data_IF_444301333865
#
_entry.id   IF_444301333865
#
_cell.length_a   1.000
_cell.length_b   1.000
_cell.length_c   1.000
_cell.angle_alpha   90.00
_cell.angle_beta   90.00
_cell.angle_gamma   90.00
#
_symmetry.space_group_name_H-M   'P 1'
#
loop_
_entity.id
_entity.type
_entity.pdbx_description
1 polymer ?
#
# COMPACT_ATOMS: atom_id res chain seq x y z
N UNK A 1 -10.62 17.98 12.40
CA UNK A 1 -10.41 19.58 11.73
C UNK A 1 -12.11 19.46 10.89
N UNK A 2 -12.15 20.52 10.09
CA UNK A 2 -12.61 19.93 8.40
C UNK A 2 -11.96 19.89 7.76
N UNK A 3 -11.92 18.32 7.08
CA UNK A 3 -10.76 17.99 5.98
C UNK A 3 -11.36 18.20 4.60
N UNK A 4 -12.89 19.11 4.35
CA UNK A 4 -13.30 19.31 2.31
C UNK A 4 -12.33 20.20 2.44
N UNK A 5 -11.32 21.01 2.88
CA UNK A 5 -10.85 21.77 1.78
C UNK A 5 -9.37 21.31 0.79
N UNK A 6 -9.59 20.32 1.23
CA UNK A 6 -8.01 19.41 0.56
C UNK A 6 -8.26 18.65 -1.01
N UNK A 7 -9.08 19.77 -2.27
CA UNK A 7 -9.12 19.28 -3.62
C UNK A 7 -8.12 19.62 -4.45
N UNK A 8 -7.32 18.90 -4.52
CA UNK A 8 -5.85 18.96 -5.08
C UNK A 8 -5.27 17.79 -5.59
N UNK A 9 -5.14 16.45 -5.48
CA UNK A 9 -4.39 15.81 -6.37
C UNK A 9 -5.36 14.66 -7.12
N UNK A 10 -5.17 14.60 -8.39
CA UNK A 10 -5.24 13.75 -9.36
C UNK A 10 -5.03 12.09 -8.81
N UNK A 11 -5.69 11.28 -9.07
CA UNK A 11 -6.10 9.71 -8.43
C UNK A 11 -5.46 8.83 -9.25
N UNK A 12 -5.09 7.06 -8.50
CA UNK A 12 -5.65 6.09 -9.01
C UNK A 12 -4.59 5.20 -8.93
N UNK A 13 -4.95 4.09 -8.82
CA UNK A 13 -3.92 2.49 -8.82
C UNK A 13 -3.26 1.68 -9.68
N UNK A 14 -1.85 1.58 -9.69
CA UNK A 14 -1.39 1.08 -11.16
C UNK A 14 -0.42 -0.05 -10.74
N UNK A 15 -0.08 -0.57 -12.17
CA UNK A 15 0.30 -2.27 -12.98
C UNK A 15 1.08 -1.98 -13.43
N UNK A 16 2.70 -3.28 -13.06
CA UNK A 16 2.88 -4.27 -12.71
C UNK A 16 3.91 -4.79 -11.96
N UNK A 17 4.22 -5.41 -10.94
CA UNK A 17 5.42 -6.24 -10.59
C UNK A 17 5.85 -6.03 -9.55
N UNK A 18 6.83 -7.36 -8.46
CA UNK A 18 7.76 -7.65 -7.70
C UNK A 18 9.32 -7.61 -7.94
N UNK A 19 9.74 -6.87 -7.16
CA UNK A 19 11.16 -6.82 -7.64
C UNK A 19 12.00 -7.59 -6.13
N UNK A 20 12.74 -8.45 -6.56
CA UNK A 20 13.27 -9.24 -5.62
C UNK A 20 14.14 -8.34 -4.79
N UNK A 21 14.21 -9.05 -3.02
CA UNK A 21 14.83 -8.35 -2.39
C UNK A 21 16.18 -8.56 -2.05
N UNK A 22 16.85 -9.50 -2.79
CA UNK A 22 18.25 -9.93 -3.10
C UNK A 22 18.46 -9.23 -4.02
N UNK A 23 19.82 -8.47 -3.89
CA UNK A 23 20.53 -7.59 -4.76
C UNK A 23 21.11 -6.36 -4.49
N UNK A 24 22.03 -5.59 -5.21
CA UNK A 24 22.78 -4.25 -4.84
C UNK A 24 21.75 -3.46 -5.14
N UNK A 25 21.99 -2.00 -4.79
CA UNK A 25 21.24 -0.87 -4.85
C UNK A 25 20.95 -0.37 -6.16
N UNK A 26 22.21 -0.56 -6.68
CA UNK A 26 22.09 -0.55 -8.45
C UNK A 26 21.25 -1.21 -9.37
N UNK A 27 21.29 -2.28 -8.93
CA UNK A 27 20.91 -3.46 -9.47
C UNK A 27 19.21 -3.71 -9.19
N UNK A 28 19.17 -3.63 -8.12
CA UNK A 28 17.36 -3.19 -7.84
C UNK A 28 16.69 -1.96 -8.83
N UNK A 29 18.20 -1.08 -8.82
CA UNK A 29 17.02 0.62 -9.14
C UNK A 29 16.78 -0.08 -11.00
N UNK A 30 18.10 -0.95 -11.57
CA UNK A 30 17.51 -1.53 -12.81
C UNK A 30 16.61 -2.09 -12.95
N UNK A 31 16.26 -3.31 -12.11
CA UNK A 31 15.16 -4.12 -11.57
C UNK A 31 13.74 -3.17 -11.95
N UNK A 32 13.87 -2.34 -11.17
CA UNK A 32 12.48 -1.59 -10.97
C UNK A 32 12.37 -0.80 -11.60
N UNK A 33 13.45 0.00 -12.23
CA UNK A 33 12.89 1.49 -13.75
C UNK A 33 12.69 -0.11 -14.92
N UNK A 34 13.07 -1.45 -14.96
CA UNK A 34 12.61 -2.24 -16.02
C UNK A 34 11.18 -2.68 -15.74
N UNK A 35 10.75 -2.74 -14.31
CA UNK A 35 9.56 -3.54 -14.16
C UNK A 35 7.94 -2.61 -14.20
N UNK A 36 8.81 -1.25 -13.71
CA UNK A 36 8.18 0.42 -13.57
C UNK A 36 7.94 0.71 -15.18
N UNK A 37 8.61 0.30 -16.09
CA UNK A 37 8.78 1.16 -17.29
C UNK A 37 7.46 1.12 -18.00
N UNK A 38 6.23 0.76 -17.96
CA UNK A 38 4.22 0.78 -18.36
C UNK A 38 4.14 1.90 -17.68
N UNK A 39 4.32 2.41 -16.41
CA UNK A 39 4.14 3.26 -15.50
C UNK A 39 4.95 4.66 -14.81
N UNK A 40 6.18 4.70 -15.41
CA UNK A 40 7.38 5.50 -14.67
C UNK A 40 7.18 6.86 -15.63
N UNK A 41 6.28 7.16 -15.04
CA UNK A 41 6.97 9.22 -15.17
C UNK A 41 7.87 9.38 -16.39
N UNK A 42 8.02 9.56 -17.46
CA UNK A 42 9.17 10.55 -17.91
C UNK A 42 9.84 11.28 -17.12
N UNK A 43 10.93 10.82 -16.94
CA UNK A 43 11.92 11.25 -16.12
C UNK A 43 11.77 11.10 -14.99
N UNK A 44 11.18 10.64 -14.25
CA UNK A 44 11.16 10.16 -13.10
C UNK A 44 11.72 9.98 -11.96
N UNK A 45 12.15 10.30 -10.56
CA UNK A 45 12.84 9.88 -10.01
C UNK A 45 12.34 9.09 -8.82
N UNK A 46 13.07 7.47 -8.76
CA UNK A 46 12.44 6.73 -7.93
C UNK A 46 13.47 6.94 -6.38
N UNK A 47 12.80 6.79 -5.40
CA UNK A 47 13.06 7.06 -3.79
C UNK A 47 12.66 6.22 -3.22
N UNK A 48 13.89 5.26 -2.18
CA UNK A 48 13.34 4.35 -1.41
C UNK A 48 13.35 4.65 -0.13
N UNK A 49 12.42 4.22 0.70
CA UNK A 49 12.42 4.05 2.41
C UNK A 49 14.14 3.48 2.68
N UNK A 50 13.76 4.62 3.50
CA UNK A 50 16.00 4.61 4.24
C UNK A 50 17.00 4.96 3.96
N UNK A 51 17.00 5.59 2.39
CA UNK A 51 17.54 6.21 1.71
C UNK A 51 17.63 7.78 2.36
N UNK A 52 19.09 8.57 2.01
CA UNK A 52 19.12 9.56 2.85
C UNK A 52 18.29 10.57 2.05
N UNK A 53 17.94 10.60 0.88
CA UNK A 53 16.81 11.61 -0.35
C UNK A 53 14.92 10.56 0.58
N UNK A 54 15.01 9.62 0.96
CA UNK A 54 13.81 9.87 1.55
C UNK A 54 13.35 10.51 3.37
N UNK A 55 14.33 10.99 3.41
CA UNK A 55 14.07 12.13 4.38
C UNK A 55 13.61 13.45 3.95
N UNK A 56 14.86 13.98 3.08
CA UNK A 56 14.31 14.87 1.81
C UNK A 56 12.95 14.83 0.82
N UNK A 57 12.56 13.92 0.95
CA UNK A 57 11.28 14.10 0.13
C UNK A 57 10.41 13.48 0.96
N UNK A 58 10.17 12.64 2.10
CA UNK A 58 9.36 12.79 3.33
C UNK A 58 8.83 14.32 3.64
N UNK A 59 9.25 15.36 3.85
CA UNK A 59 9.71 16.74 4.01
C UNK A 59 9.28 17.74 3.12
N UNK A 60 9.33 17.26 1.76
CA UNK A 60 9.10 17.71 0.04
C UNK A 60 7.29 17.46 -0.43
N UNK A 61 7.19 16.08 -0.21
CA UNK A 61 5.95 15.75 -0.74
C UNK A 61 4.85 16.77 -0.49
N UNK A 62 5.02 16.90 1.14
CA UNK A 62 5.61 17.65 2.20
C UNK A 62 5.48 18.67 2.23
N UNK A 63 4.65 19.71 1.44
CA UNK A 63 4.45 20.79 0.95
C UNK A 63 3.60 21.50 -0.74
N UNK A 64 2.62 21.42 -0.38
CA UNK A 64 1.96 21.73 -1.74
C UNK A 64 1.38 23.08 -1.78
N UNK A 65 2.35 24.02 -1.63
CA UNK A 65 2.32 25.48 -1.23
C UNK A 65 3.71 25.85 -2.01
N UNK A 66 5.00 25.24 -2.34
CA UNK A 66 5.92 25.83 -3.13
C UNK A 66 6.08 25.56 -4.31
N UNK A 67 5.82 26.62 -5.52
CA UNK A 67 5.90 26.16 -6.65
C UNK A 67 7.61 26.48 -7.28
N UNK A 68 8.09 25.38 -8.08
CA UNK A 68 6.92 24.54 -8.87
C UNK A 68 6.68 22.86 -7.74
N UNK A 69 5.23 22.81 -7.31
CA UNK A 69 5.04 21.75 -6.85
C UNK A 69 5.39 20.50 -7.70
N UNK A 70 5.94 19.49 -6.99
CA UNK A 70 6.60 18.35 -7.80
C UNK A 70 5.79 17.47 -7.25
N UNK A 71 4.90 16.92 -8.39
CA UNK A 71 4.22 15.75 -8.35
C UNK A 71 4.47 14.47 -7.95
N UNK A 72 4.07 13.88 -6.72
CA UNK A 72 4.80 12.41 -6.10
C UNK A 72 3.77 11.00 -5.50
N UNK A 73 4.17 10.21 -6.34
CA UNK A 73 3.23 8.98 -6.13
C UNK A 73 3.51 8.01 -5.12
N UNK A 74 3.12 7.17 -4.35
CA UNK A 74 3.46 6.38 -3.67
C UNK A 74 3.14 5.02 -4.14
N UNK A 75 4.51 4.12 -4.57
CA UNK A 75 4.22 3.04 -5.47
C UNK A 75 4.55 1.63 -4.38
N UNK A 76 3.66 0.34 -4.30
CA UNK A 76 3.95 -0.57 -3.04
C UNK A 76 4.28 -1.24 -3.93
N UNK A 77 2.92 -2.10 -4.58
CA UNK A 77 3.70 -3.72 -5.45
C UNK A 77 3.10 -3.32 -6.83
N UNK A 78 2.95 -1.95 -6.94
CA UNK A 78 1.73 -1.87 -8.01
C UNK A 78 0.58 -2.83 -8.43
N UNK A 79 -0.48 -2.41 -8.21
CA UNK A 79 -1.55 -3.04 -8.64
C UNK A 79 -2.96 -2.96 -8.80
N UNK A 80 -3.58 -2.17 -10.21
CA UNK A 80 -4.54 -1.30 -9.88
C UNK A 80 -4.54 -0.68 -11.26
N UNK A 81 -5.65 -0.38 -12.09
CA UNK A 81 -6.43 -0.46 -13.75
C UNK A 81 -5.75 0.24 -14.82
N UNK A 82 -5.43 1.62 -14.35
CA UNK A 82 -5.21 2.76 -15.12
C UNK A 82 -4.26 3.44 -15.82
N UNK A 83 -4.16 3.26 -16.97
CA UNK A 83 -2.91 4.25 -17.57
C UNK A 83 -2.38 5.45 -17.29
N UNK A 84 -3.39 6.46 -16.72
CA UNK A 84 -3.43 7.56 -16.89
C UNK A 84 -2.64 8.08 -15.40
N UNK A 85 -1.95 7.08 -15.11
CA UNK A 85 -0.39 7.32 -13.96
C UNK A 85 0.50 7.26 -14.37
N UNK A 86 0.62 6.55 -15.52
CA UNK A 86 1.84 6.81 -16.36
C UNK A 86 2.46 7.82 -17.05
N UNK A 87 1.13 8.85 -17.11
CA UNK A 87 0.87 9.85 -18.12
C UNK A 87 1.17 11.50 -17.10
N UNK A 88 1.87 10.91 -15.62
CA UNK A 88 2.40 12.06 -14.76
C UNK A 88 3.48 12.21 -15.41
N UNK A 89 4.08 13.37 -15.44
CA UNK A 89 5.35 13.75 -16.15
C UNK A 89 6.08 14.83 -15.10
N UNK A 90 7.75 14.45 -14.65
CA UNK A 90 8.61 15.04 -14.03
C UNK A 90 8.69 15.16 -12.61
N UNK A 91 7.51 14.01 -12.57
CA UNK A 91 6.83 13.46 -10.65
C UNK A 91 8.47 12.47 -10.17
N UNK A 92 8.20 12.57 -8.91
CA UNK A 92 9.16 11.50 -7.88
C UNK A 92 7.95 10.18 -7.83
N UNK A 93 8.33 8.91 -8.04
CA UNK A 93 8.27 8.21 -7.80
C UNK A 93 8.56 7.23 -6.29
N UNK A 94 7.61 7.57 -5.61
CA UNK A 94 8.29 6.53 -4.01
C UNK A 94 8.18 5.15 -4.43
N UNK A 95 9.42 4.52 -4.26
CA UNK A 95 8.89 2.96 -4.03
C UNK A 95 8.82 2.44 -3.36
N UNK A 96 7.87 2.22 -2.30
CA UNK A 96 7.91 1.59 -0.92
C UNK A 96 7.72 0.31 -0.74
N UNK A 97 8.28 -0.79 -1.44
CA UNK A 97 8.47 -2.18 -1.37
C UNK A 97 9.49 -2.57 -0.04
N UNK A 98 10.56 -1.82 0.38
CA UNK A 98 10.77 -1.71 1.09
C UNK A 98 10.42 -1.62 2.91
N UNK A 99 8.92 -1.15 2.73
CA UNK A 99 7.81 -1.52 3.95
C UNK A 99 7.27 -2.21 3.62
N UNK A 100 7.43 -3.88 3.88
CA UNK A 100 7.13 -5.23 3.75
C UNK A 100 7.52 -6.03 4.91
N UNK A 101 7.59 -5.06 6.05
CA UNK A 101 7.21 -6.03 7.50
C UNK A 101 5.62 -6.66 7.80
N UNK A 102 6.04 -8.10 8.49
CA UNK A 102 4.43 -7.99 8.86
C UNK A 102 4.45 -8.53 10.32
N UNK A 103 3.82 -8.58 11.46
CA UNK A 103 3.93 -9.00 12.70
C UNK A 103 2.47 -8.77 13.15
N UNK A 104 1.80 -9.84 13.93
CA UNK A 104 0.36 -10.22 14.34
C UNK A 104 0.69 -9.43 15.76
N UNK A 105 -0.34 -8.91 16.11
CA UNK A 105 -0.90 -8.75 17.56
C UNK A 105 -0.32 -9.60 18.21
N UNK A 106 -0.19 -9.15 19.69
CA UNK A 106 -0.52 -10.39 20.91
C UNK A 106 -2.04 -11.68 21.02
N UNK A 107 -3.10 -10.72 20.96
CA UNK A 107 -4.29 -12.30 20.67
C UNK A 107 -4.59 -12.31 19.55
N UNK A 108 -3.26 -12.39 18.08
CA UNK A 108 -3.56 -12.60 17.03
C UNK A 108 -5.13 -12.92 16.09
N UNK A 109 -5.82 -11.50 16.48
CA UNK A 109 -6.81 -11.21 15.94
C UNK A 109 -6.74 -10.17 15.45
N UNK A 110 -5.55 -9.21 15.02
CA UNK A 110 -4.92 -8.52 13.90
C UNK A 110 -3.73 -8.53 13.65
N UNK A 111 -3.50 -8.21 12.41
CA UNK A 111 -1.69 -7.82 11.87
C UNK A 111 -1.53 -6.38 11.74
N UNK A 112 -0.73 -6.38 12.07
CA UNK A 112 0.51 -4.48 11.52
C UNK A 112 1.58 -5.37 10.81
N UNK A 113 1.38 -4.34 9.57
CA UNK A 113 2.01 -4.09 8.37
C UNK A 113 3.15 -3.18 7.77
N UNK A 114 3.89 -2.82 6.78
CA UNK A 114 4.55 -2.31 6.18
C UNK A 114 3.29 -2.41 4.51
N UNK A 115 3.20 -0.70 4.44
CA UNK A 115 2.58 -0.44 2.86
C UNK A 115 2.48 -1.27 1.74
N UNK A 116 3.78 -1.92 2.19
CA UNK A 116 3.88 -2.63 0.47
C UNK A 116 4.44 -4.38 0.65
N UNK A 117 3.58 -4.73 2.00
CA UNK A 117 3.56 -6.40 1.89
C UNK A 117 2.90 -6.74 0.97
N UNK A 118 3.00 -7.65 0.08
CA UNK A 118 1.94 -8.53 -0.96
C UNK A 118 1.49 -9.53 -0.25
N UNK A 119 0.10 -9.92 -1.26
CA UNK A 119 -0.39 -11.26 -0.09
C UNK A 119 0.17 -12.64 -0.09
N UNK A 120 0.98 -12.93 -1.04
CA UNK A 120 1.71 -13.77 -0.50
C UNK A 120 2.41 -13.57 0.54
N UNK A 121 3.24 -13.33 1.12
CA UNK A 121 4.31 -12.69 2.34
C UNK A 121 3.19 -12.99 3.66
N UNK A 122 1.84 -12.26 3.28
CA UNK A 122 0.64 -12.53 4.14
C UNK A 122 0.44 -13.65 4.66
N UNK A 123 -0.01 -14.14 3.42
CA UNK A 123 -0.20 -15.99 3.13
C UNK A 123 0.63 -16.97 4.44
N UNK A 124 2.33 -16.53 3.60
CA UNK A 124 3.31 -16.95 4.27
C UNK A 124 3.53 -17.19 5.77
N UNK A 125 3.05 -15.82 6.64
CA UNK A 125 2.92 -14.94 7.71
C UNK A 125 1.77 -15.98 8.56
N UNK A 126 0.89 -15.54 8.26
CA UNK A 126 -0.71 -15.85 8.56
C UNK A 126 -0.86 -17.42 8.79
N UNK A 127 -0.42 -18.81 8.15
CA UNK A 127 -1.20 -19.53 8.07
C UNK A 127 -0.39 -20.43 8.47
N UNK A 128 0.69 -20.82 8.98
CA UNK A 128 1.40 -21.53 10.17
C UNK A 128 0.92 -21.35 11.55
N UNK A 129 -0.06 -19.97 11.84
CA UNK A 129 -0.60 -19.99 12.90
C UNK A 129 -2.63 -19.87 12.98
N UNK A 130 -2.80 -21.13 11.33
CA UNK A 130 -4.20 -21.08 11.14
C UNK A 130 -4.96 -19.97 10.89
N UNK A 131 -4.36 -18.84 10.46
CA UNK A 131 -4.83 -17.58 10.37
C UNK A 131 -5.04 -16.59 8.86
N UNK A 132 -5.75 -15.51 8.37
CA UNK A 132 -5.44 -15.24 7.12
C UNK A 132 -6.45 -14.05 7.34
N UNK A 133 -6.09 -12.76 6.29
CA UNK A 133 -6.38 -11.63 6.53
C UNK A 133 -7.96 -11.68 5.79
N UNK A 134 -8.72 -10.66 5.68
CA UNK A 134 -10.36 -10.37 5.42
C UNK A 134 -10.46 -10.05 3.77
N UNK A 135 -9.21 -9.91 3.21
CA UNK A 135 -8.79 -9.91 2.02
C UNK A 135 -8.52 -10.83 1.70
N UNK A 136 -8.56 -11.94 0.57
CA UNK A 136 -7.65 -12.81 0.29
C UNK A 136 -7.58 -13.43 -1.21
N UNK A 137 -6.11 -13.07 -1.50
CA UNK A 137 -5.27 -13.82 -2.86
C UNK A 137 -5.89 -13.96 -4.31
N UNK A 138 -6.64 -12.96 -4.60
CA UNK A 138 -6.78 -12.99 -6.15
C UNK A 138 -5.41 -13.03 -6.93
N UNK A 139 -4.53 -12.52 -6.44
CA UNK A 139 -3.05 -12.63 -7.14
C UNK A 139 -2.16 -12.53 -6.23
N UNK A 140 -1.04 -13.17 -6.24
CA UNK A 140 -0.12 -13.25 -5.20
C UNK A 140 0.88 -12.34 -4.86
N UNK A 141 1.28 -11.22 -5.59
CA UNK A 141 1.66 -10.11 -5.99
C UNK A 141 1.52 -8.42 -5.91
N UNK A 142 -0.10 -8.73 -5.54
CA UNK A 142 -0.65 -7.51 -5.37
C UNK A 142 -0.47 -7.10 -3.62
N UNK A 143 -0.31 -5.67 -3.78
CA UNK A 143 0.27 -5.10 -2.04
C UNK A 143 -1.60 -5.68 -1.18
N UNK A 144 -1.34 -5.53 -0.52
CA UNK A 144 -2.61 -5.92 0.26
C UNK A 144 -3.76 -4.68 0.42
N UNK A 145 -2.64 -3.44 0.35
CA UNK A 145 -2.94 -1.97 1.49
C UNK A 145 -3.80 -1.31 -0.02
N UNK A 146 -3.83 -1.60 -1.17
CA UNK A 146 -4.17 -0.77 -2.56
C UNK A 146 -5.68 -1.42 -2.16
N UNK A 147 -6.22 -2.56 -2.59
CA UNK A 147 -7.28 -2.71 -2.10
C UNK A 147 -8.07 -2.21 -1.03
N UNK A 148 -7.04 -2.12 0.09
CA UNK A 148 -7.97 -1.74 1.93
C UNK A 148 -8.34 0.20 1.81
N UNK A 149 -7.71 0.53 0.54
CA UNK A 149 -7.84 1.73 0.26
C UNK A 149 -9.17 1.76 -0.92
N UNK A 150 -8.79 1.23 -1.26
CA UNK A 150 -10.27 0.93 -2.66
C UNK A 150 -10.86 0.07 -2.30
N UNK A 151 -11.67 0.13 -1.40
CA UNK A 151 -12.86 -1.20 -0.30
C UNK A 151 -12.28 -2.63 -1.22
N UNK A 152 -12.05 -3.12 -2.18
CA UNK A 152 -11.27 -4.03 -2.09
C UNK A 152 -12.35 -5.34 -2.13
N UNK A 153 -12.44 -6.59 -3.04
CA UNK A 153 -12.94 -7.57 -3.34
C UNK A 153 -12.31 -8.72 -2.64
N UNK A 154 -12.78 -9.80 -2.39
CA UNK A 154 -11.97 -10.89 -2.42
C UNK A 154 -13.54 -12.13 -2.21
N UNK A 155 -13.02 -13.72 -2.41
CA UNK A 155 -13.60 -14.42 -2.18
C UNK A 155 -14.15 -14.87 -0.85
N UNK A 156 -13.55 -14.06 0.04
CA UNK A 156 -14.06 -14.30 1.91
C UNK A 156 -15.24 -12.74 1.76
N UNK A 157 -15.46 -12.38 0.78
CA UNK A 157 -16.06 -11.12 1.47
C UNK A 157 -17.79 -11.32 1.48
N UNK A 158 -18.37 -12.70 1.57
CA UNK A 158 -19.81 -12.89 1.95
C UNK A 158 -19.47 -13.51 3.35
N UNK A 159 -18.74 -13.32 3.86
CA UNK A 159 -18.38 -13.89 5.45
C UNK A 159 -17.72 -12.85 6.37
N UNK A 160 -16.26 -11.85 5.82
CA UNK A 160 -15.67 -10.83 6.43
C UNK A 160 -15.92 -9.23 5.99
N UNK A 161 -16.91 -9.11 5.16
CA UNK A 161 -17.28 -7.89 4.04
C UNK A 161 -15.95 -7.67 3.20
N UNK A 162 -15.91 -6.38 3.20
CA UNK A 162 -14.85 -5.39 1.86
C UNK A 162 -13.53 -6.14 2.72
N UNK A 163 -12.15 -5.25 1.95
CA UNK A 163 -11.17 -5.02 2.86
C UNK A 163 -11.03 -3.75 3.59
N UNK A 164 -11.31 -2.53 3.19
CA UNK A 164 -12.04 -1.88 3.90
C UNK A 164 -13.08 -1.85 5.01
N UNK A 165 -13.60 -2.95 5.16
CA UNK A 165 -14.79 -3.57 6.62
C UNK A 165 -13.88 -4.23 7.74
N UNK A 166 -12.52 -4.52 6.94
CA UNK A 166 -11.56 -4.45 7.85
C UNK A 166 -10.42 -3.98 8.21
N UNK A 167 -10.01 -2.79 8.17
CA UNK A 167 -9.35 -2.04 8.20
C UNK A 167 -9.36 -1.76 9.99
N UNK A 168 -8.33 -1.63 10.19
CA UNK A 168 -8.39 -1.34 11.99
C UNK A 168 -7.70 0.25 12.33
N UNK A 169 -6.65 0.59 11.58
CA UNK A 169 -5.46 1.52 12.02
C UNK A 169 -4.40 1.91 10.81
N UNK A 170 -3.82 2.87 10.98
CA UNK A 170 -3.21 3.68 9.55
C UNK A 170 -2.30 4.32 10.27
N UNK A 171 -0.74 4.38 9.90
CA UNK A 171 0.00 5.28 10.31
C UNK A 171 0.67 6.03 9.20
N UNK A 172 0.42 7.48 8.73
CA UNK A 172 0.13 8.19 7.80
C UNK A 172 1.15 9.23 7.83
N UNK A 173 2.15 9.39 6.81
CA UNK A 173 3.01 10.73 6.55
C UNK A 173 1.78 11.85 5.61
N UNK A 174 1.79 12.53 5.74
CA UNK A 174 1.13 14.08 5.42
C UNK A 174 1.53 15.07 4.75
N UNK A 175 0.68 15.79 4.01
CA UNK A 175 1.52 16.85 3.19
C UNK A 175 2.17 17.76 3.74
N UNK A 176 2.54 17.80 5.29
CA UNK A 176 3.19 18.60 5.96
C UNK A 176 4.64 17.65 6.77
N UNK A 177 4.59 16.43 6.64
CA UNK A 177 5.82 16.16 6.71
C UNK A 177 5.54 14.97 8.04
N UNK A 178 4.09 15.72 8.91
CA UNK A 178 3.81 15.08 9.86
C UNK A 178 3.34 13.25 9.45
N UNK A 179 3.82 12.73 10.36
CA UNK A 179 3.35 11.43 10.92
C UNK A 179 2.25 11.06 11.82
N UNK A 180 1.44 10.70 11.52
CA UNK A 180 -0.06 10.64 12.60
C UNK A 180 0.01 8.98 12.11
N UNK A 181 -1.40 8.69 13.35
CA UNK A 181 -2.46 7.27 13.42
C UNK A 181 -3.41 7.96 13.21
N UNK A 182 -4.60 7.32 11.92
CA UNK A 182 -6.13 7.21 11.65
C UNK A 182 -6.26 6.02 12.02
N UNK A 183 -7.33 6.25 13.44
CA UNK A 183 -8.38 4.91 13.23
C UNK A 183 -9.66 5.64 13.41
N UNK A 184 -10.77 4.43 14.02
CA UNK A 184 -12.04 4.94 14.94
C UNK A 184 -11.97 5.07 15.98
N UNK A 185 -10.84 5.81 16.62
CA UNK A 185 -10.82 6.91 17.87
C UNK A 185 -9.60 7.79 17.65
N UNK A 186 -9.53 7.65 16.39
CA UNK A 186 -8.15 9.07 16.55
C UNK A 186 -8.04 9.31 15.15
N UNK A 187 -8.24 10.73 14.80
CA UNK A 187 -8.67 10.98 12.98
C UNK A 187 -9.43 10.39 12.00
N UNK A 188 -10.31 10.13 13.12
CA UNK A 188 -12.01 9.57 12.46
C UNK A 188 -12.10 9.72 11.21
N UNK A 189 -11.79 11.08 11.17
CA UNK A 189 -12.43 11.64 9.63
C UNK A 189 -11.20 11.32 8.63
N UNK A 190 -10.11 11.04 8.74
CA UNK A 190 -9.21 10.78 7.71
C UNK A 190 -9.14 9.18 7.71
N UNK A 191 -9.38 8.61 8.73
CA UNK A 191 -10.06 7.25 8.60
C UNK A 191 -11.05 6.51 8.35
N UNK A 192 -12.15 7.11 8.34
CA UNK A 192 -13.39 7.22 7.31
C UNK A 192 -13.11 7.45 5.34
N UNK A 193 -12.22 8.81 5.40
CA UNK A 193 -11.58 8.99 4.11
C UNK A 193 -10.74 7.42 3.62
N UNK A 194 -9.59 6.92 4.19
CA UNK A 194 -9.03 6.10 3.98
C UNK A 194 -9.63 4.48 4.02
N UNK A 195 -10.97 4.42 4.26
CA UNK A 195 -11.64 3.36 3.86
C UNK A 195 -12.40 3.71 2.73
N UNK A 196 -12.25 3.54 1.35
CA UNK A 196 -12.99 3.64 0.44
C UNK A 196 -12.32 5.04 -0.69
N UNK A 197 -11.83 5.97 -0.25
CA UNK A 197 -11.68 7.22 -1.42
C UNK A 197 -9.99 7.06 -1.75
N UNK A 198 -9.56 6.05 -1.46
CA UNK A 198 -7.98 5.75 -1.86
C UNK A 198 -6.80 6.54 -1.24
N UNK A 199 -5.51 6.06 -2.06
CA UNK A 199 -4.56 7.15 -2.34
C UNK A 199 -4.72 8.09 -2.29
N UNK A 200 -4.29 9.72 -1.98
CA UNK A 200 -4.19 10.58 -2.08
C UNK A 200 -4.38 11.30 -0.73
N UNK A 201 -4.93 10.90 0.12
CA UNK A 201 -5.04 11.66 1.82
C UNK A 201 -3.68 11.67 2.37
N UNK A 202 -2.84 11.25 2.02
CA UNK A 202 -1.02 11.09 2.78
C UNK A 202 -0.65 9.77 2.19
N UNK A 203 0.82 9.32 2.72
CA UNK A 203 1.19 7.93 2.18
C UNK A 203 1.40 7.19 3.25
N UNK A 204 0.65 6.07 3.43
CA UNK A 204 0.54 5.35 4.38
C UNK A 204 1.64 4.58 4.61
N UNK A 205 2.76 4.22 5.99
CA UNK A 205 3.91 3.65 5.93
C UNK A 205 3.30 2.16 6.35
N UNK A 206 2.48 1.73 6.94
CA UNK A 206 1.94 0.93 8.02
C UNK A 206 0.87 0.78 8.23
N UNK A 207 0.29 -0.20 8.57
CA UNK A 207 -1.32 -0.42 8.60
C UNK A 207 -1.40 -1.16 9.50
N UNK A 208 -2.55 -1.77 9.80
CA UNK A 208 -3.32 -3.17 11.13
C UNK A 208 -4.58 -3.34 10.50
N UNK A 209 -4.67 -4.64 10.13
CA UNK A 209 -6.13 -4.89 9.81
C UNK A 209 -6.54 -6.83 10.40
N UNK A 210 -7.77 -6.88 10.18
CA UNK A 210 -8.56 -7.90 11.02
C UNK A 210 -8.23 -9.12 10.33
N UNK A 211 -7.99 -10.76 10.79
CA UNK A 211 -7.61 -11.65 10.95
C UNK A 211 -8.15 -12.54 11.60
N UNK A 212 -8.66 -13.53 10.74
CA UNK A 212 -9.90 -14.51 10.74
C UNK A 212 -9.40 -16.07 10.90
N UNK A 213 -9.94 -16.84 11.32
CA UNK A 213 -9.15 -18.25 11.27
C UNK A 213 -9.15 -18.43 9.67
N UNK A 214 -8.09 -19.11 9.34
CA UNK A 214 -8.06 -20.28 8.30
C UNK A 214 -8.99 -21.33 7.99
N UNK A 215 -10.05 -21.12 7.05
CA UNK A 215 -10.32 -22.58 6.39
C UNK A 215 -9.91 -23.26 5.48
N UNK A 216 -9.51 -24.76 5.89
CA UNK A 216 -8.60 -25.22 5.45
C UNK A 216 -8.94 -25.52 3.78
N UNK A 217 -10.61 -25.56 3.49
CA UNK A 217 -10.62 -25.72 2.11
C UNK A 217 -10.85 -23.89 1.38
N UNK A 218 -10.25 -23.45 1.47
CA UNK A 218 -10.78 -21.80 0.55
C UNK A 218 -10.31 -22.55 -0.88
N UNK A 219 -11.12 -21.79 -1.89
CA UNK A 219 -11.12 -22.25 -3.38
C UNK A 219 -9.61 -21.88 -3.26
N UNK A 220 -9.33 -20.29 -2.86
CA UNK A 220 -7.78 -20.17 -3.70
C UNK A 220 -6.73 -20.64 -2.98
N UNK A 221 -6.72 -22.02 -2.10
CA UNK A 221 -6.03 -23.16 -1.86
C UNK A 221 -5.87 -24.20 -2.34
N UNK A 222 -6.78 -24.50 -2.92
CA UNK A 222 -7.08 -25.12 -3.43
C UNK A 222 -6.57 -25.34 -5.23
N UNK A 223 -6.95 -23.84 -5.78
CA UNK A 223 -6.21 -23.05 -6.79
C UNK A 223 -4.98 -22.98 -6.79
N UNK A 224 -4.00 -23.19 -5.47
CA UNK A 224 -2.53 -22.72 -5.90
C UNK A 224 -2.39 -21.15 -5.66
N UNK A 225 -2.80 -20.56 -6.10
CA UNK A 225 -2.99 -19.46 -6.32
C UNK A 225 -1.83 -18.17 -5.51
N UNK A 226 -1.83 -18.59 -4.21
CA UNK A 226 -0.92 -17.59 -3.10
C UNK A 226 -0.49 -18.71 -2.51
N UNK A 227 -0.38 -20.03 -2.23
CA UNK A 227 0.72 -21.01 -1.81
C UNK A 227 1.87 -21.51 -2.83
N UNK A 228 1.75 -21.32 -4.69
CA UNK A 228 2.70 -21.51 -4.83
C UNK A 228 2.81 -20.53 -5.90
#
# INVERSE_FOLDING_TARGET
>A
MKFWSILGAGFICAVQAAVSSNGTTGAKLAQIKNLLKPQLSENARIVFPNSKEWVEVTHRAAAPRVHPGVLFLAVTSVHGWTDDISKIQGGIQIYMRGLNHISLDPNNDTVYAGSSIIQYEVVQALYPYGKQAGIHCLYKYVSILGPFLGSGHSVLQGAYGFADDNFVSAKVALHDGTVITASATKNQDLFWDLRSAGHNLGIVLEFEVRIFPRHAADVLDILGWCTT
#
